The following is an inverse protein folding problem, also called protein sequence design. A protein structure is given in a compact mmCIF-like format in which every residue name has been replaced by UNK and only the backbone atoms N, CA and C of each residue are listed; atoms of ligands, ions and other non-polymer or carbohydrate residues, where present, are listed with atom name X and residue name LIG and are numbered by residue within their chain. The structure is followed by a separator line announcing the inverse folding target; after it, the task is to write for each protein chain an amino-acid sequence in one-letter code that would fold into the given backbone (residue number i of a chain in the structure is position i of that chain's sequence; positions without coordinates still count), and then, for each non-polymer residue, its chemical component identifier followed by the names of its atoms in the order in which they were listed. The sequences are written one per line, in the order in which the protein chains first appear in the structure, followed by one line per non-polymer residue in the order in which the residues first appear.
data_IF_297396611994
#
_entry.id   IF_297396611994
#
_cell.length_a   1.000
_cell.length_b   1.000
_cell.length_c   1.000
_cell.angle_alpha   90.00
_cell.angle_beta   90.00
_cell.angle_gamma   90.00
#
_symmetry.space_group_name_H-M   'P 1'
#
loop_
_entity.id
_entity.type
_entity.pdbx_description
1 polymer ?
#
# COMPACT_ATOMS: atom_id res chain seq x y z
N UNK A 1 -25.41 -17.55 14.93
CA UNK A 1 -26.18 -17.06 13.53
C UNK A 1 -25.07 -15.39 13.94
N UNK A 2 -23.81 -15.21 13.48
CA UNK A 2 -23.09 -13.94 14.25
C UNK A 2 -22.85 -13.92 12.72
N UNK A 3 -23.19 -12.45 12.29
CA UNK A 3 -23.86 -11.75 11.04
C UNK A 3 -22.23 -11.89 9.63
N UNK A 4 -22.39 -12.29 8.77
CA UNK A 4 -21.82 -11.54 7.80
C UNK A 4 -20.76 -10.48 8.24
N UNK A 5 -19.91 -10.82 8.10
CA UNK A 5 -18.75 -9.57 8.69
C UNK A 5 -18.56 -8.92 6.80
N UNK A 6 -19.25 -8.49 6.28
CA UNK A 6 -19.35 -7.69 5.02
C UNK A 6 -17.99 -6.82 5.52
N UNK A 7 -16.86 -6.86 5.28
CA UNK A 7 -15.50 -6.31 6.01
C UNK A 7 -15.66 -5.22 5.41
N UNK A 8 -15.71 -4.06 6.00
CA UNK A 8 -16.46 -2.54 6.03
C UNK A 8 -14.87 -1.95 5.04
N UNK A 9 -15.14 -1.45 4.05
CA UNK A 9 -14.09 -0.50 3.31
C UNK A 9 -13.78 0.66 4.42
N UNK A 10 -14.87 1.54 4.97
CA UNK A 10 -14.98 2.37 5.68
C UNK A 10 -15.12 2.46 6.78
N UNK A 11 -14.45 2.95 8.13
CA UNK A 11 -14.61 3.03 9.29
C UNK A 11 -14.85 4.17 10.52
N UNK A 12 -14.93 4.02 10.73
CA UNK A 12 -15.31 5.10 11.89
C UNK A 12 -14.48 4.78 13.46
N UNK A 13 -13.87 5.56 14.21
CA UNK A 13 -13.38 5.46 15.36
C UNK A 13 -14.58 6.01 16.71
N UNK A 14 -14.89 5.13 17.69
CA UNK A 14 -15.98 5.98 18.45
C UNK A 14 -15.56 5.39 20.12
N UNK A 15 -15.72 5.87 21.21
CA UNK A 15 -15.80 5.59 22.05
C UNK A 15 -16.88 5.12 22.96
N UNK A 16 -16.59 3.92 24.03
CA UNK A 16 -17.97 3.29 24.54
C UNK A 16 -18.36 3.92 25.28
N UNK A 17 -18.92 5.19 25.65
CA UNK A 17 -19.87 6.14 26.27
C UNK A 17 -21.31 5.98 25.49
N UNK A 18 -21.36 5.23 24.76
CA UNK A 18 -22.75 4.81 24.19
C UNK A 18 -23.00 5.90 23.53
N UNK A 19 -22.91 7.40 23.29
CA UNK A 19 -23.48 8.24 22.61
C UNK A 19 -22.58 8.75 21.57
N UNK A 20 -22.85 8.62 20.46
CA UNK A 20 -22.13 8.89 19.08
C UNK A 20 -21.38 10.42 19.31
N UNK A 21 -20.75 10.97 18.33
CA UNK A 21 -20.22 12.03 18.63
C UNK A 21 -21.45 13.33 19.12
N UNK A 22 -21.71 14.02 19.83
CA UNK A 22 -22.71 14.72 19.86
C UNK A 22 -21.94 16.11 20.13
N UNK A 23 -23.29 17.20 18.80
CA UNK A 23 -22.42 18.62 19.03
C UNK A 23 -22.28 18.73 17.29
N UNK A 24 -22.55 20.05 17.16
CA UNK A 24 -22.37 20.48 15.95
C UNK A 24 -20.67 22.07 16.28
N UNK A 25 -20.17 21.80 15.48
CA UNK A 25 -19.02 23.04 15.04
C UNK A 25 -19.09 23.27 13.78
N UNK A 26 -19.27 24.89 13.93
CA UNK A 26 -18.94 25.59 12.75
C UNK A 26 -17.75 25.92 13.01
N UNK A 27 -17.03 25.86 11.76
CA UNK A 27 -15.69 26.96 11.89
C UNK A 27 -16.05 27.19 10.68
N UNK A 28 -14.35 28.09 10.79
CA UNK A 28 -14.38 29.03 9.07
C UNK A 28 -13.56 27.77 8.47
N UNK A 29 -13.96 26.61 8.43
CA UNK A 29 -12.94 25.69 7.19
C UNK A 29 -14.20 25.00 6.70
N UNK A 30 -14.06 24.42 5.61
CA UNK A 30 -15.16 23.86 4.70
C UNK A 30 -15.62 22.71 5.36
N UNK A 31 -15.09 21.77 6.39
CA UNK A 31 -15.20 20.75 6.95
C UNK A 31 -15.87 21.32 8.06
N UNK A 32 -16.26 21.72 8.86
CA UNK A 32 -17.20 22.39 10.15
C UNK A 32 -17.81 21.16 10.48
N UNK A 33 -19.03 21.05 9.77
CA UNK A 33 -19.95 19.85 9.88
C UNK A 33 -19.26 18.65 10.53
N UNK A 34 -18.08 17.94 9.80
CA UNK A 34 -17.63 16.40 10.45
C UNK A 34 -16.52 16.93 11.72
N UNK A 35 -16.64 18.04 12.28
CA UNK A 35 -16.03 18.31 14.01
C UNK A 35 -17.05 18.68 14.85
N UNK A 36 -16.91 18.43 16.01
CA UNK A 36 -17.48 18.20 16.90
C UNK A 36 -16.85 18.84 18.73
N UNK A 37 -17.79 19.33 19.33
CA UNK A 37 -17.12 20.15 20.88
C UNK A 37 -17.43 18.91 21.59
N UNK A 38 -16.62 18.01 22.73
CA UNK A 38 -17.14 17.71 23.49
C UNK A 38 -17.65 18.49 24.63
N UNK A 39 -18.80 18.57 25.25
CA UNK A 39 -19.10 19.32 26.03
C UNK A 39 -19.14 18.88 27.62
N UNK A 40 -18.38 17.50 27.74
CA UNK A 40 -17.50 17.48 28.58
C UNK A 40 -15.61 18.47 28.81
N UNK A 41 -15.43 18.60 27.56
CA UNK A 41 -14.07 19.21 27.66
C UNK A 41 -13.98 20.03 28.68
N UNK A 42 -12.85 20.83 29.68
CA UNK A 42 -12.76 21.64 30.51
C UNK A 42 -11.93 22.51 28.92
N UNK A 43 -11.56 22.43 27.96
CA UNK A 43 -10.75 23.37 26.87
C UNK A 43 -11.94 23.48 25.91
N UNK A 44 -12.48 24.88 26.19
CA UNK A 44 -13.42 25.11 25.01
C UNK A 44 -13.48 25.20 23.65
N UNK A 45 -11.94 25.46 23.62
CA UNK A 45 -11.26 25.48 22.12
C UNK A 45 -10.48 24.34 21.11
N UNK A 46 -10.81 23.59 21.98
CA UNK A 46 -10.46 22.13 21.71
C UNK A 46 -11.73 21.42 20.18
N UNK A 47 -11.43 20.97 19.39
CA UNK A 47 -12.47 20.33 18.97
C UNK A 47 -11.69 19.06 18.06
N UNK A 48 -13.15 18.23 18.00
CA UNK A 48 -12.78 16.82 17.87
C UNK A 48 -13.34 16.26 16.25
N UNK A 49 -12.37 15.11 15.69
CA UNK A 49 -12.89 14.60 14.18
C UNK A 49 -13.91 13.95 14.67
N UNK A 50 -15.48 13.46 14.06
CA UNK A 50 -16.68 13.39 14.19
C UNK A 50 -16.07 11.41 13.39
N UNK A 51 -14.86 11.27 12.56
CA UNK A 51 -14.75 10.24 12.29
C UNK A 51 -13.47 9.22 12.95
N UNK A 52 -12.71 10.03 13.37
CA UNK A 52 -11.63 9.61 14.18
C UNK A 52 -11.29 9.77 15.92
N UNK A 53 -11.93 10.52 16.40
CA UNK A 53 -11.85 11.46 17.72
C UNK A 53 -10.54 12.32 17.87
N UNK A 54 -9.99 12.54 16.78
CA UNK A 54 -8.68 13.23 16.88
C UNK A 54 -8.86 14.54 17.23
N UNK A 55 -8.23 15.06 18.12
CA UNK A 55 -8.48 16.67 18.70
C UNK A 55 -7.47 17.48 17.91
N UNK A 56 -8.25 18.72 17.74
CA UNK A 56 -7.61 20.00 17.32
C UNK A 56 -7.72 21.17 18.28
N UNK A 57 -6.52 21.86 18.84
CA UNK A 57 -6.34 22.61 19.12
C UNK A 57 -7.27 24.16 18.56
N UNK A 58 -6.87 24.85 18.70
CA UNK A 58 -7.11 26.62 18.24
C UNK A 58 -7.94 26.44 16.67
N UNK A 59 -8.61 25.28 17.19
CA UNK A 59 -9.20 25.28 15.57
C UNK A 59 -8.22 25.78 14.21
N UNK A 60 -6.83 25.24 14.15
CA UNK A 60 -5.74 24.92 13.08
C UNK A 60 -6.29 24.47 12.14
N UNK A 61 -6.86 25.47 10.87
CA UNK A 61 -7.49 24.89 9.48
C UNK A 61 -7.06 24.01 9.05
N UNK A 62 -5.29 24.31 9.05
CA UNK A 62 -4.27 23.99 8.07
C UNK A 62 -4.03 22.34 8.90
N UNK A 63 -4.16 22.05 10.07
CA UNK A 63 -4.12 20.64 10.44
C UNK A 63 -5.35 20.08 10.40
N UNK A 64 -6.58 20.23 10.31
CA UNK A 64 -7.73 19.65 10.27
C UNK A 64 -7.99 19.37 8.73
N UNK A 65 -7.68 20.32 7.55
CA UNK A 65 -7.75 20.11 6.37
C UNK A 65 -6.95 18.56 5.75
N UNK A 66 -5.45 19.21 6.45
CA UNK A 66 -4.39 17.62 6.46
C UNK A 66 -5.44 16.33 6.63
N UNK A 67 -5.78 16.40 8.22
CA UNK A 67 -5.99 15.35 8.63
C UNK A 67 -7.07 14.75 7.93
N UNK A 68 -8.16 15.47 7.45
CA UNK A 68 -9.28 15.17 6.47
C UNK A 68 -8.43 14.44 5.56
N UNK A 69 -8.27 15.20 4.16
CA UNK A 69 -7.15 14.67 3.25
C UNK A 69 -6.42 13.49 3.06
N UNK A 70 -5.67 13.06 4.87
CA UNK A 70 -4.78 12.10 4.75
C UNK A 70 -5.71 10.96 5.45
N UNK A 71 -6.54 10.93 6.81
CA UNK A 71 -7.05 10.60 7.34
C UNK A 71 -8.54 10.15 6.70
N UNK A 72 -9.11 10.99 6.30
CA UNK A 72 -10.51 10.73 5.80
C UNK A 72 -10.89 11.19 4.46
N UNK A 73 -9.80 10.27 3.44
CA UNK A 73 -10.00 11.10 2.06
C UNK A 73 -11.15 10.99 1.45
N UNK A 74 -12.27 10.26 1.93
CA UNK A 74 -13.26 10.31 1.20
C UNK A 74 -14.40 11.55 1.28
N UNK A 75 -13.83 12.02 2.84
CA UNK A 75 -14.12 13.11 3.07
C UNK A 75 -14.41 14.55 2.02
N UNK A 76 -15.47 14.50 1.33
CA UNK A 76 -15.22 15.89 0.59
C UNK A 76 -15.37 17.09 1.19
N UNK A 77 -14.95 18.52 0.90
CA UNK A 77 -14.86 19.81 1.36
C UNK A 77 -16.86 19.75 1.41
N UNK A 78 -17.35 19.73 0.78
CA UNK A 78 -18.96 19.90 0.62
C UNK A 78 -20.02 19.03 1.31
N UNK A 79 -19.24 17.65 1.90
CA UNK A 79 -20.34 16.88 2.02
C UNK A 79 -20.91 16.93 3.84
N UNK A 80 -21.65 17.02 4.06
CA UNK A 80 -22.02 16.73 5.43
C UNK A 80 -22.08 15.24 5.82
N UNK A 81 -21.56 15.13 7.18
CA UNK A 81 -21.92 13.49 8.07
C UNK A 81 -22.55 13.48 7.89
N UNK A 82 -23.78 13.70 8.03
CA UNK A 82 -24.73 12.67 7.99
C UNK A 82 -24.76 12.21 6.18
N UNK A 83 -24.75 13.01 4.98
CA UNK A 83 -24.63 12.51 3.57
C UNK A 83 -22.99 11.73 3.79
N UNK A 84 -22.01 11.54 4.56
CA UNK A 84 -20.90 10.56 4.79
C UNK A 84 -21.92 9.20 5.23
N UNK A 85 -22.63 9.04 6.50
CA UNK A 85 -23.07 8.12 6.91
C UNK A 85 -24.24 7.70 5.80
N UNK A 86 -25.26 8.62 5.50
CA UNK A 86 -25.48 7.95 4.34
C UNK A 86 -25.06 7.29 3.17
N UNK A 87 -24.22 7.83 2.73
CA UNK A 87 -23.58 7.21 1.54
C UNK A 87 -22.82 6.09 1.76
N UNK A 88 -21.64 6.05 2.37
CA UNK A 88 -20.57 5.45 2.95
C UNK A 88 -21.39 3.96 3.83
N UNK A 89 -21.81 4.35 4.53
CA UNK A 89 -22.16 3.25 5.98
C UNK A 89 -21.60 2.73 6.67
N UNK A 90 -20.33 3.58 6.92
CA UNK A 90 -19.31 2.82 7.58
C UNK A 90 -19.37 2.12 8.88
N UNK A 91 -18.94 1.38 9.45
CA UNK A 91 -18.52 0.59 10.19
C UNK A 91 -18.19 1.17 11.66
N UNK A 92 -19.04 1.27 12.56
CA UNK A 92 -18.13 1.56 13.83
C UNK A 92 -17.11 0.76 14.51
N UNK A 93 -15.93 1.14 14.78
CA UNK A 93 -15.13 0.39 15.35
C UNK A 93 -14.42 0.91 16.40
N UNK A 94 -13.99 0.64 17.40
CA UNK A 94 -12.89 0.89 18.54
C UNK A 94 -11.59 1.16 18.34
N UNK A 95 -11.29 2.11 18.34
CA UNK A 95 -9.91 2.17 17.88
C UNK A 95 -9.36 1.97 16.60
N UNK A 96 -10.32 2.41 15.52
CA UNK A 96 -10.23 2.25 14.00
C UNK A 96 -8.97 3.02 13.31
N UNK A 97 -8.53 4.28 13.89
CA UNK A 97 -7.25 4.65 13.13
C UNK A 97 -5.90 4.39 14.24
N UNK A 98 -6.11 3.83 15.17
CA UNK A 98 -4.92 3.36 16.22
C UNK A 98 -4.10 4.77 16.66
N UNK A 99 -2.80 4.64 15.92
CA UNK A 99 -1.57 5.50 16.00
C UNK A 99 -1.35 6.33 14.73
N UNK A 100 -2.27 6.17 13.50
CA UNK A 100 -2.40 6.61 12.21
C UNK A 100 -2.61 8.04 12.57
N UNK A 101 -4.06 8.43 12.79
CA UNK A 101 -4.47 9.20 13.25
C UNK A 101 -3.17 10.55 13.76
N UNK A 102 -2.06 9.74 14.44
CA UNK A 102 -1.07 10.34 15.03
C UNK A 102 -0.03 10.80 13.61
N UNK A 103 -0.22 9.91 12.57
CA UNK A 103 0.85 9.84 11.48
C UNK A 103 0.44 10.23 10.20
N UNK A 104 -0.27 11.35 10.57
CA UNK A 104 -0.75 12.37 9.33
C UNK A 104 0.27 12.98 8.14
N UNK A 105 1.28 13.11 8.81
CA UNK A 105 2.55 14.03 8.69
C UNK A 105 3.64 13.03 8.26
N UNK A 106 3.15 11.92 8.41
CA UNK A 106 4.37 10.08 8.33
C UNK A 106 3.67 9.65 5.96
N UNK A 107 4.71 10.08 5.33
CA UNK A 107 4.70 9.09 4.54
C UNK A 107 4.06 7.86 4.44
N UNK A 108 4.50 6.82 5.47
CA UNK A 108 3.86 5.58 5.87
C UNK A 108 2.52 5.87 5.60
N UNK A 109 1.28 6.01 5.28
CA UNK A 109 -0.35 6.14 5.56
C UNK A 109 -0.53 6.15 3.95
N UNK A 110 0.61 6.80 3.07
CA UNK A 110 0.38 7.80 1.68
C UNK A 110 -0.77 6.64 0.75
N UNK A 111 -0.41 5.38 0.88
CA UNK A 111 -1.53 4.36 -0.01
C UNK A 111 -3.05 4.29 0.54
N UNK A 112 -3.44 4.46 1.54
CA UNK A 112 -4.59 4.86 2.17
C UNK A 112 -5.39 5.44 1.20
N UNK A 113 -5.22 5.91 0.72
CA UNK A 113 -5.84 7.32 -0.14
C UNK A 113 -6.54 6.29 -1.33
N UNK A 114 -5.76 5.63 -1.79
CA UNK A 114 -5.64 4.70 -2.93
C UNK A 114 -6.77 3.45 -2.76
N UNK A 115 -6.96 2.76 -1.26
CA UNK A 115 -7.45 2.19 -0.77
C UNK A 115 -9.23 2.54 -0.99
N UNK A 116 -9.22 3.36 -0.37
CA UNK A 116 -10.47 4.35 0.27
C UNK A 116 -11.49 4.84 -1.09
N UNK A 117 -10.44 5.50 -1.66
CA UNK A 117 -10.83 6.46 -3.13
C UNK A 117 -9.98 6.07 -4.18
N UNK A 118 -9.88 4.99 -4.44
CA UNK A 118 -9.35 4.79 -5.75
C UNK A 118 -9.92 5.71 -7.24
N UNK A 119 -11.20 5.84 -7.37
CA UNK A 119 -11.72 6.37 -8.24
C UNK A 119 -11.03 8.11 -8.63
N UNK A 120 -10.86 8.37 -7.30
CA UNK A 120 -10.15 9.95 -7.38
C UNK A 120 -8.58 10.03 -7.77
N UNK A 121 -8.36 9.27 -8.30
CA UNK A 121 -6.83 9.17 -8.73
C UNK A 121 -6.52 8.01 -9.92
N UNK A 122 -5.85 9.21 -10.82
CA UNK A 122 -5.53 8.33 -12.35
C UNK A 122 -4.49 7.51 -12.21
N UNK A 123 -3.56 7.48 -11.08
CA UNK A 123 -2.49 6.31 -11.12
C UNK A 123 -3.26 5.00 -10.59
N UNK A 124 -4.34 4.72 -10.20
CA UNK A 124 -5.23 3.45 -10.22
C UNK A 124 -5.27 3.45 -11.43
N UNK A 125 -4.99 1.65 -12.08
CA UNK A 125 -5.33 1.16 -13.13
C UNK A 125 -6.34 0.44 -13.20
N UNK A 126 -7.03 -0.03 -11.78
CA UNK A 126 -8.06 -1.02 -11.78
C UNK A 126 -8.51 -0.90 -10.38
N UNK A 127 -9.64 -0.88 -9.98
CA UNK A 127 -10.46 -1.50 -8.77
C UNK A 127 -11.95 -2.03 -8.52
N UNK A 128 -11.95 -2.72 -7.45
CA UNK A 128 -13.56 -3.32 -7.21
C UNK A 128 -13.07 -3.33 -6.04
N UNK A 129 -14.75 -4.05 -5.23
CA UNK A 129 -14.20 -4.17 -3.67
C UNK A 129 -13.40 -4.71 -2.65
N UNK A 130 -12.73 -5.78 -3.60
CA UNK A 130 -11.80 -6.45 -3.00
C UNK A 130 -10.18 -5.78 -3.29
N UNK A 131 -10.02 -5.24 -4.06
CA UNK A 131 -8.62 -5.22 -4.15
C UNK A 131 -8.58 -3.76 -5.19
N UNK A 132 -7.46 -2.72 -4.88
CA UNK A 132 -7.12 -1.62 -5.70
C UNK A 132 -5.66 -1.46 -6.57
N UNK A 133 -5.93 -1.79 -7.47
CA UNK A 133 -4.19 -2.10 -8.64
C UNK A 133 -3.90 -0.53 -8.38
N UNK A 134 -2.43 -0.23 -8.67
CA UNK A 134 -1.70 1.02 -8.99
C UNK A 134 -0.32 0.57 -9.62
N UNK A 135 -0.17 1.80 -10.31
CA UNK A 135 1.59 1.51 -10.52
C UNK A 135 2.59 2.20 -8.86
N UNK A 136 3.25 1.25 -9.05
CA UNK A 136 4.34 1.77 -7.63
C UNK A 136 5.52 3.09 -8.43
N UNK A 137 5.14 4.21 -7.34
CA UNK A 137 5.83 5.74 -7.45
C UNK A 137 7.13 5.63 -8.16
N UNK A 138 7.78 4.69 -7.62
CA UNK A 138 8.88 4.73 -7.38
C UNK A 138 9.36 3.16 -7.84
N UNK A 139 9.38 2.58 -9.19
CA UNK A 139 9.49 1.85 -9.64
C UNK A 139 10.27 0.86 -9.74
N UNK A 140 10.92 -0.56 -8.61
CA UNK A 140 12.41 -1.28 -9.14
C UNK A 140 12.58 -1.80 -10.05
N UNK A 141 12.20 -1.93 -11.17
CA UNK A 141 12.08 -2.49 -12.18
C UNK A 141 11.25 -2.13 -13.37
N UNK A 142 11.08 -2.67 -15.08
CA UNK A 142 10.80 -1.99 -15.52
C UNK A 142 8.82 -2.36 -15.74
N UNK A 143 8.55 -3.47 -15.31
CA UNK A 143 6.95 -3.43 -14.53
C UNK A 143 7.30 -3.20 -12.90
N UNK A 144 6.48 -2.33 -12.07
CA UNK A 144 6.33 -2.80 -10.89
C UNK A 144 4.79 -2.09 -10.84
N UNK A 145 4.21 -3.16 -9.92
CA UNK A 145 2.56 -3.00 -9.05
C UNK A 145 2.28 -3.12 -7.92
N UNK A 146 1.25 -2.43 -7.41
CA UNK A 146 0.89 -2.60 -5.99
C UNK A 146 -0.35 -3.29 -6.27
N UNK A 147 -0.53 -4.35 -5.41
CA UNK A 147 -2.22 -4.82 -5.47
C UNK A 147 -2.45 -4.35 -3.81
N UNK A 148 -3.76 -3.21 -3.83
CA UNK A 148 -3.74 -3.04 -2.39
C UNK A 148 -5.24 -3.60 -1.57
N UNK A 149 -5.18 -4.50 -0.59
CA UNK A 149 -6.55 -5.13 -0.05
C UNK A 149 -7.65 -3.91 0.31
N UNK A 150 -8.58 -3.78 -0.14
CA UNK A 150 -9.59 -2.84 0.35
C UNK A 150 -10.35 -2.82 1.71
N UNK A 151 -10.17 -4.22 1.91
CA UNK A 151 -10.87 -4.74 3.33
C UNK A 151 -9.91 -3.67 4.30
N UNK A 152 -10.88 -3.31 5.46
CA UNK A 152 -10.08 -2.83 6.08
C UNK A 152 -9.05 -3.25 7.49
N UNK A 153 -9.83 -4.73 7.59
CA UNK A 153 -8.81 -5.17 8.10
C UNK A 153 -7.30 -5.91 8.11
N UNK A 154 -7.98 -5.81 6.49
CA UNK A 154 -6.57 -6.47 5.87
C UNK A 154 -5.81 -5.99 5.79
N UNK A 155 -6.04 -4.67 4.73
CA UNK A 155 -5.23 -3.29 4.58
C UNK A 155 -4.39 -2.64 5.88
N UNK A 156 -4.84 -2.86 7.10
CA UNK A 156 -4.11 -2.51 8.37
C UNK A 156 -3.86 -3.70 8.94
N UNK A 157 -3.49 -4.84 8.55
CA UNK A 157 -2.64 -5.48 9.57
C UNK A 157 -1.43 -6.17 8.99
N UNK A 158 -0.36 -6.64 9.65
CA UNK A 158 0.80 -6.72 9.03
C UNK A 158 0.65 -7.43 7.40
N UNK A 159 1.26 -7.45 6.13
CA UNK A 159 1.08 -7.78 5.40
C UNK A 159 1.39 -9.68 4.93
N UNK A 160 2.12 -9.95 6.30
CA UNK A 160 2.80 -11.23 6.33
C UNK A 160 1.85 -12.08 6.80
N UNK A 161 0.92 -11.38 7.31
CA UNK A 161 -0.14 -12.61 7.87
C UNK A 161 -1.23 -12.35 7.23
N UNK A 162 -1.19 -12.24 5.76
CA UNK A 162 -2.60 -12.34 4.82
C UNK A 162 -2.89 -13.56 4.78
N UNK A 163 -4.21 -14.38 5.09
CA UNK A 163 -4.80 -15.79 5.15
C UNK A 163 -4.82 -16.23 3.93
N UNK A 164 -4.80 -17.60 3.82
CA UNK A 164 -5.57 -18.30 2.65
C UNK A 164 -6.80 -18.31 2.18
N UNK A 165 -7.84 -17.30 3.07
CA UNK A 165 -9.07 -16.89 2.58
C UNK A 165 -8.43 -15.48 1.77
N UNK A 166 -7.83 -14.68 2.66
CA UNK A 166 -7.54 -13.82 1.66
C UNK A 166 -7.15 -13.51 0.36
N UNK A 167 -5.90 -14.41 0.44
CA UNK A 167 -5.42 -15.21 -0.98
C UNK A 167 -6.54 -15.38 -2.01
N UNK A 168 -7.33 -16.22 -1.95
CA UNK A 168 -8.46 -16.83 -2.78
C UNK A 168 -9.23 -15.58 -3.16
N UNK A 169 -9.22 -14.56 -2.37
CA UNK A 169 -10.46 -13.59 -3.02
C UNK A 169 -9.76 -12.78 -3.86
N UNK A 170 -8.69 -12.23 -3.49
CA UNK A 170 -7.49 -11.84 -4.22
C UNK A 170 -6.68 -12.48 -5.40
N UNK A 171 -6.74 -13.53 -5.89
CA UNK A 171 -6.31 -14.16 -6.98
C UNK A 171 -6.56 -13.88 -7.87
N UNK A 172 -7.65 -13.53 -8.49
CA UNK A 172 -8.44 -13.25 -9.87
C UNK A 172 -7.03 -12.17 -10.17
N UNK A 173 -7.18 -10.57 -9.05
CA UNK A 173 -6.46 -9.82 -9.19
C UNK A 173 -5.27 -10.03 -9.25
N UNK A 174 -4.70 -11.08 -8.63
CA UNK A 174 -3.25 -11.09 -9.13
C UNK A 174 -2.91 -12.24 -10.28
N UNK A 175 -3.35 -13.09 -10.76
CA UNK A 175 -3.33 -13.07 -12.19
C UNK A 175 -3.43 -12.17 -13.03
N UNK A 176 -4.74 -11.16 -12.77
CA UNK A 176 -5.24 -10.04 -13.73
C UNK A 176 -3.98 -9.16 -13.84
N UNK A 177 -3.36 -9.12 -12.61
CA UNK A 177 -1.78 -7.87 -12.78
C UNK A 177 -0.79 -9.11 -13.76
N UNK A 178 -1.02 -10.31 -13.41
CA UNK A 178 0.54 -10.77 -14.13
C UNK A 178 0.04 -11.10 -15.94
N UNK A 179 -1.01 -11.31 -16.39
CA UNK A 179 -1.16 -11.01 -17.66
C UNK A 179 -1.01 -9.54 -18.31
N UNK A 180 -1.48 -8.72 -17.26
CA UNK A 180 -1.36 -7.28 -17.69
C UNK A 180 0.20 -6.93 -17.39
N UNK A 181 1.36 -7.50 -16.89
CA UNK A 181 2.37 -7.11 -16.70
C UNK A 181 2.79 -7.83 -18.07
N UNK A 182 2.41 -8.30 -18.51
CA UNK A 182 3.34 -9.41 -19.51
C UNK A 182 2.96 -8.77 -21.05
N UNK A 183 1.51 -8.44 -20.85
CA UNK A 183 1.38 -7.12 -22.00
C UNK A 183 1.72 -5.84 -22.17
N UNK A 184 2.41 -5.17 -20.91
CA UNK A 184 3.19 -4.19 -20.99
C UNK A 184 4.20 -4.22 -21.33
N UNK A 185 5.05 -5.31 -20.95
CA UNK A 185 6.20 -5.40 -21.07
C UNK A 185 6.30 -6.15 -22.56
N UNK A 186 6.00 -6.46 -22.95
CA UNK A 186 6.04 -7.05 -24.38
C UNK A 186 5.48 -6.01 -25.53
N UNK A 187 4.66 -5.46 -24.92
CA UNK A 187 3.69 -4.13 -25.77
C UNK A 187 5.73 -3.70 -25.92
N UNK A 188 6.45 -3.45 -25.11
CA UNK A 188 7.68 -2.20 -24.94
C UNK A 188 8.86 -2.78 -25.32
N UNK A 189 8.92 -4.43 -24.99
CA UNK A 189 10.12 -4.98 -25.35
C UNK A 189 10.32 -6.81 -26.11
N UNK A 190 10.39 -6.42 -27.17
CA UNK A 190 11.06 -8.12 -27.53
C UNK A 190 11.74 -9.09 -26.88
N UNK A 191 11.30 -10.32 -26.16
CA UNK A 191 11.91 -10.45 -25.66
C UNK A 191 13.37 -11.50 -26.68
N UNK A 192 14.16 -11.83 -26.69
CA UNK A 192 15.19 -12.02 -27.81
C UNK A 192 15.78 -13.40 -26.91
N UNK A 193 15.65 -13.59 -25.55
CA UNK A 193 16.10 -15.07 -25.00
C UNK A 193 14.89 -15.51 -25.55
N UNK A 194 15.70 -16.97 -26.34
CA UNK A 194 14.89 -18.23 -26.90
C UNK A 194 13.71 -18.78 -26.01
N UNK A 195 14.44 -19.31 -24.53
CA UNK A 195 14.10 -19.92 -23.70
C UNK A 195 12.99 -19.42 -22.84
N UNK A 196 12.62 -18.07 -22.67
CA UNK A 196 11.59 -17.43 -21.88
C UNK A 196 10.61 -17.53 -23.01
N UNK A 197 9.60 -18.42 -22.96
CA UNK A 197 8.23 -18.54 -23.18
C UNK A 197 7.28 -17.65 -22.01
N UNK A 198 6.17 -17.11 -22.73
CA UNK A 198 5.06 -16.65 -22.03
C UNK A 198 4.54 -17.04 -20.44
N UNK A 199 4.33 -18.61 -20.43
CA UNK A 199 4.22 -19.69 -18.97
C UNK A 199 5.30 -19.37 -18.40
N UNK A 200 6.73 -19.56 -18.57
CA UNK A 200 7.89 -19.11 -18.06
C UNK A 200 8.32 -17.96 -17.50
N UNK A 201 7.63 -16.91 -18.17
CA UNK A 201 7.79 -15.30 -17.79
C UNK A 201 6.66 -14.86 -16.63
N UNK A 202 5.61 -15.59 -16.59
CA UNK A 202 4.50 -15.38 -15.32
C UNK A 202 5.01 -15.99 -14.43
N UNK A 203 5.79 -17.26 -14.59
CA UNK A 203 6.03 -17.95 -13.42
C UNK A 203 7.20 -18.02 -12.80
N UNK A 204 8.12 -17.55 -13.36
CA UNK A 204 9.51 -17.38 -13.17
C UNK A 204 10.14 -15.75 -12.76
N UNK A 205 9.18 -14.86 -13.88
CA UNK A 205 9.84 -13.46 -14.58
C UNK A 205 9.49 -12.72 -13.23
N UNK A 206 8.25 -12.95 -13.24
CA UNK A 206 7.07 -12.12 -12.41
C UNK A 206 7.75 -12.48 -11.01
N UNK A 207 7.65 -11.76 -10.11
CA UNK A 207 8.04 -11.76 -9.12
C UNK A 207 6.87 -11.07 -8.15
N UNK A 208 6.36 -12.30 -7.10
CA UNK A 208 4.71 -11.50 -6.48
C UNK A 208 5.02 -11.85 -4.61
N UNK A 209 4.70 -10.47 -4.18
CA UNK A 209 4.77 -10.96 -2.54
C UNK A 209 4.54 -9.62 -2.18
N UNK A 210 5.26 -9.61 -0.36
CA UNK A 210 5.21 -8.37 0.41
C UNK A 210 6.71 -8.77 1.14
N UNK A 211 7.04 -7.02 1.62
CA UNK A 211 8.05 -6.80 2.41
C UNK A 211 7.90 -7.57 3.96
N UNK A 212 7.90 -8.50 4.65
CA UNK A 212 8.62 -8.66 6.14
C UNK A 212 8.47 -8.09 7.30
N UNK A 213 9.22 -6.29 6.35
CA UNK A 213 8.94 -5.03 7.54
C UNK A 213 8.49 -4.29 6.29
N UNK A 214 7.55 -3.71 6.62
CA UNK A 214 6.67 -3.00 5.71
C UNK A 214 7.44 -1.53 6.10
N UNK A 215 6.86 -1.01 5.00
CA UNK A 215 7.73 0.83 4.93
C UNK A 215 6.60 1.53 4.96
N UNK A 216 5.29 0.93 4.47
CA UNK A 216 3.97 1.68 4.33
C UNK A 216 2.86 0.69 5.50
N UNK A 217 1.80 1.84 6.13
CA UNK A 217 1.01 1.45 7.22
C UNK A 217 0.13 0.12 6.32
N UNK A 218 -0.72 0.53 5.56
CA UNK A 218 -1.06 -0.33 4.69
C UNK A 218 -0.33 -1.60 3.65
N UNK A 219 -1.36 -2.63 3.87
CA UNK A 219 -1.08 -3.90 3.54
C UNK A 219 -0.50 -3.76 1.91
N UNK A 220 0.39 -4.24 1.35
CA UNK A 220 0.37 -4.04 -0.64
C UNK A 220 1.45 -5.33 -0.84
N UNK A 221 0.22 -5.60 -1.70
CA UNK A 221 1.27 -7.12 -2.39
C UNK A 221 2.16 -6.42 -3.65
N UNK A 222 3.60 -6.59 -3.60
CA UNK A 222 4.05 -5.89 -4.75
C UNK A 222 4.29 -7.38 -6.16
N UNK A 223 4.01 -6.79 -6.85
CA UNK A 223 4.01 -7.62 -8.69
C UNK A 223 4.90 -6.74 -9.59
N UNK A 224 6.13 -7.36 -9.75
CA UNK A 224 6.91 -6.86 -10.45
C UNK A 224 7.15 -7.84 -10.86
N UNK A 225 8.32 -6.93 -12.15
CA UNK A 225 9.16 -7.94 -12.91
C UNK A 225 10.31 -8.24 -12.60
N UNK A 226 11.23 -9.06 -12.77
CA UNK A 226 12.70 -9.46 -12.17
C UNK A 226 13.94 -9.11 -12.54
N UNK A 227 13.74 -8.01 -13.79
CA UNK A 227 14.93 -7.21 -14.60
C UNK A 227 15.86 -6.23 -13.13
N UNK A 228 14.94 -5.92 -12.49
CA UNK A 228 15.55 -5.38 -11.72
C UNK A 228 16.01 -3.42 -12.44
N UNK A 229 15.91 -3.45 -13.94
CA UNK A 229 16.26 -2.64 -14.78
C UNK A 229 15.62 -1.19 -14.21
N UNK A 230 15.76 -0.06 -13.78
CA UNK A 230 15.03 1.05 -13.32
C UNK A 230 15.80 2.37 -12.81
N UNK A 231 15.98 3.27 -13.26
CA UNK A 231 16.48 4.32 -12.67
C UNK A 231 16.05 4.89 -10.81
N UNK A 232 14.80 3.86 -10.75
CA UNK A 232 14.26 4.30 -8.84
C UNK A 232 15.24 3.18 -8.27
N UNK A 233 15.96 2.17 -8.97
CA UNK A 233 16.90 0.91 -8.12
C UNK A 233 18.11 1.84 -7.91
N UNK A 234 18.64 2.55 -6.61
CA UNK A 234 19.81 3.30 -6.17
C UNK A 234 20.14 2.90 -5.15
N UNK A 235 20.28 2.22 -4.69
CA UNK A 235 20.72 1.30 -3.42
C UNK A 235 20.59 -0.32 -3.14
N UNK A 236 21.75 -0.68 -2.33
CA UNK A 236 21.66 -1.88 -1.77
C UNK A 236 20.50 -1.93 -0.91
N UNK A 237 19.98 -0.98 0.00
CA UNK A 237 18.65 -1.69 0.35
C UNK A 237 17.25 -2.04 -0.24
N UNK A 238 17.27 -1.14 -1.81
CA UNK A 238 16.01 -1.04 -2.48
C UNK A 238 16.45 -2.59 -3.27
N UNK A 239 17.98 -2.74 -3.59
CA UNK A 239 17.59 -4.20 -4.30
C UNK A 239 17.46 -5.46 -3.45
N UNK A 240 17.75 -5.25 -2.49
CA UNK A 240 17.98 -6.45 -1.16
C UNK A 240 16.52 -6.27 -0.62
N UNK A 241 15.36 -5.71 -0.52
CA UNK A 241 14.40 -5.41 -0.41
C UNK A 241 12.97 -6.70 -1.00
N UNK A 242 13.85 -6.52 -2.32
CA UNK A 242 13.39 -7.60 -3.37
C UNK A 242 13.76 -8.85 -3.50
N UNK A 243 14.99 -9.18 -3.45
CA UNK A 243 16.33 -9.98 -3.81
C UNK A 243 17.24 -10.29 -2.61
N UNK A 244 16.16 -10.99 -1.64
CA UNK A 244 16.70 -11.50 -0.18
C UNK A 244 15.43 -12.13 0.59
N UNK A 245 15.63 -12.68 1.67
CA UNK A 245 14.77 -13.26 2.07
C UNK A 245 13.75 -12.39 2.88
N UNK A 246 14.37 -11.11 2.76
CA UNK A 246 13.54 -9.54 3.54
C UNK A 246 12.16 -10.00 2.37
N UNK A 247 12.19 -10.23 1.43
CA UNK A 247 11.54 -10.30 0.38
C UNK A 247 10.16 -11.54 0.35
N UNK A 248 9.00 -11.25 1.25
CA UNK A 248 8.59 -12.73 1.26
C UNK A 248 7.29 -13.05 0.36
N UNK A 249 8.00 -14.34 -0.90
CA UNK A 249 7.23 -14.85 -1.94
C UNK A 249 5.58 -15.07 -1.28
N UNK A 250 4.69 -14.14 -2.63
CA UNK A 250 3.07 -14.63 -2.26
C UNK A 250 2.68 -16.61 -1.51
N UNK A 251 3.46 -17.12 -2.37
CA UNK A 251 3.08 -18.29 -2.29
C UNK A 251 3.59 -18.86 -0.31
N UNK A 252 4.78 -18.06 0.06
CA UNK A 252 4.70 -18.67 1.39
C UNK A 252 3.98 -17.88 2.43
N UNK A 253 2.93 -17.38 2.26
CA UNK A 253 2.24 -16.86 3.03
C UNK A 253 0.90 -17.76 3.25
N UNK A 254 0.51 -17.52 4.72
CA UNK A 254 0.86 -16.43 5.98
C UNK A 254 2.44 -16.68 6.65
N UNK A 255 3.04 -16.29 6.79
CA UNK A 255 4.40 -16.12 7.70
C UNK A 255 4.53 -15.62 9.14
N UNK A 256 4.96 -16.41 10.12
CA UNK A 256 4.79 -15.49 11.59
C UNK A 256 6.65 -15.10 11.47
N UNK A 257 7.01 -14.42 11.79
CA UNK A 257 7.98 -13.97 11.75
C UNK A 257 9.06 -14.37 13.28
N UNK A 258 9.81 -15.14 13.24
CA UNK A 258 11.03 -15.65 14.63
C UNK A 258 11.93 -14.53 15.02
N UNK A 259 12.34 -13.42 14.24
CA UNK A 259 13.22 -11.92 14.86
C UNK A 259 12.17 -11.15 14.61
N UNK A 260 13.15 -10.18 15.30
CA UNK A 260 12.65 -8.24 15.59
C UNK A 260 13.38 -8.25 14.21
N UNK A 261 12.19 -6.57 13.73
CA UNK A 261 12.63 -6.18 12.82
C UNK A 261 13.98 -5.22 12.41
N UNK A 262 14.84 -4.97 13.71
CA UNK A 262 16.10 -4.98 13.94
C UNK A 262 16.92 -6.01 13.24
N UNK A 263 16.90 -6.57 13.60
CA UNK A 263 17.31 -8.34 13.15
C UNK A 263 17.34 -8.70 11.60
N UNK A 264 15.81 -8.41 11.17
CA UNK A 264 15.52 -9.07 9.80
C UNK A 264 16.14 -7.60 8.92
N UNK A 265 16.48 -6.48 9.24
CA UNK A 265 16.99 -5.38 8.76
C UNK A 265 18.52 -5.40 8.52
N UNK A 266 18.87 -5.98 9.38
CA UNK A 266 20.44 -6.31 9.66
C UNK A 266 20.68 -7.56 9.12
N UNK A 267 20.29 -8.79 9.16
CA UNK A 267 20.72 -9.77 8.15
C UNK A 267 20.22 -9.98 6.94
N UNK A 268 19.01 -9.51 6.28
CA UNK A 268 18.59 -9.34 5.05
C UNK A 268 18.65 -8.02 3.95
N UNK A 269 18.70 -6.81 4.70
CA UNK A 269 19.08 -5.72 3.98
C UNK A 269 20.73 -5.36 4.22
N UNK A 270 21.21 -5.15 5.14
CA UNK A 270 22.30 -4.72 5.21
C UNK A 270 23.68 -5.86 5.00
N UNK A 271 23.37 -7.01 5.75
CA UNK A 271 24.45 -8.04 5.55
C UNK A 271 24.29 -9.01 4.47
N UNK A 272 23.56 -8.72 3.68
CA UNK A 272 22.84 -9.91 2.32
C UNK A 272 23.81 -9.87 1.70
N UNK A 273 24.61 -10.43 0.73
CA UNK A 273 25.15 -10.09 -0.59
C UNK A 273 24.45 -9.76 -1.61
N UNK A 274 24.66 -9.28 -2.13
CA UNK A 274 23.73 -8.64 -3.98
C UNK A 274 24.11 -9.68 -4.68
N UNK A 275 23.17 -10.79 -4.83
CA UNK A 275 23.30 -11.97 -5.75
C UNK A 275 22.58 -11.90 -7.51
N UNK A 276 23.25 -11.44 -8.51
CA UNK A 276 22.02 -11.72 -9.63
C UNK A 276 21.54 -12.24 -9.81
N UNK A 277 19.86 -12.04 -10.32
CA UNK A 277 18.95 -13.04 -10.34
C UNK A 277 19.05 -13.98 -11.73
N UNK A 278 20.12 -13.10 -12.26
CA UNK A 278 19.99 -13.87 -14.07
C UNK A 278 21.04 -14.76 -14.06
N UNK A 279 21.79 -14.89 -13.08
CA UNK A 279 23.55 -15.42 -13.29
C UNK A 279 24.02 -16.05 -12.25
N UNK A 280 23.32 -15.73 -10.69
CA UNK A 280 24.08 -16.01 -9.39
C UNK A 280 25.35 -14.86 -9.16
N UNK A 281 25.77 -14.21 -9.95
CA UNK A 281 26.98 -13.41 -9.88
C UNK A 281 26.95 -12.83 -8.55
N UNK A 282 28.01 -13.16 -7.64
CA UNK A 282 27.75 -11.88 -6.64
C UNK A 282 28.80 -10.75 -6.27
N UNK A 283 27.56 -9.58 -6.09
CA UNK A 283 28.14 -8.67 -6.06
C UNK A 283 28.75 -7.96 -4.53
N UNK A 284 28.79 -8.55 -3.49
CA UNK A 284 28.87 -8.33 -2.12
C UNK A 284 28.24 -7.03 -1.55
N UNK A 285 28.70 -5.95 -1.61
CA UNK A 285 28.61 -4.80 -1.41
C UNK A 285 28.59 -3.13 -2.97
N UNK A 286 28.69 -3.94 -3.69
CA UNK A 286 29.23 -3.26 -5.01
C UNK A 286 27.87 -3.07 -5.67
N UNK A 287 26.87 -1.72 -5.09
CA UNK A 287 25.54 -1.78 -5.79
C UNK A 287 26.01 -1.03 -7.43
N UNK A 288 27.24 -0.26 -7.26
CA UNK A 288 27.19 0.34 -8.91
C UNK A 288 27.29 -0.67 -9.26
N UNK A 289 28.94 -1.57 -9.20
CA UNK A 289 28.48 -2.95 -10.54
C UNK A 289 27.38 -3.89 -10.69
N UNK A 290 26.91 -3.95 -9.71
CA UNK A 290 25.59 -4.81 -9.77
C UNK A 290 24.48 -4.14 -10.96
N UNK A 291 24.42 -2.80 -10.57
CA UNK A 291 23.53 -2.01 -11.35
C UNK A 291 24.00 -2.38 -13.16
N UNK A 292 24.91 -1.78 -13.45
CA UNK A 292 25.77 -1.66 -14.61
C UNK A 292 25.55 -3.06 -15.20
N UNK A 293 25.93 -4.00 -13.80
CA UNK A 293 25.46 -5.35 -15.24
C UNK A 293 24.19 -6.06 -14.98
N UNK A 294 23.02 -5.35 -14.34
CA UNK A 294 21.67 -5.96 -14.21
C UNK A 294 21.34 -5.27 -15.94
N UNK A 295 22.01 -3.97 -16.01
CA UNK A 295 21.69 -3.37 -17.36
C UNK A 295 21.76 -3.79 -18.59
N UNK A 296 22.88 -4.83 -18.46
CA UNK A 296 23.96 -5.92 -19.34
C UNK A 296 23.04 -6.80 -19.35
N UNK A 297 22.50 -7.34 -18.48
CA UNK A 297 21.91 -8.71 -18.87
C UNK A 297 20.41 -8.72 -19.02
N UNK A 298 19.59 -7.02 -18.73
CA UNK A 298 18.69 -6.81 -19.61
C UNK A 298 18.96 -6.73 -21.21
N UNK A 299 19.54 -5.53 -21.17
CA UNK A 299 19.96 -5.71 -22.95
C UNK A 299 20.23 -6.92 -23.73
N UNK A 300 20.97 -7.69 -23.29
CA UNK A 300 21.06 -9.08 -23.58
C UNK A 300 19.67 -9.66 -24.10
N UNK A 301 18.81 -9.73 -23.38
CA UNK A 301 17.40 -10.74 -23.16
C UNK A 301 16.49 -9.86 -23.66
N UNK A 302 16.38 -8.71 -23.72
CA UNK A 302 15.29 -7.79 -24.56
C UNK A 302 15.64 -6.62 -24.93
N UNK A 303 14.74 -6.20 -26.40
CA UNK A 303 15.32 -5.08 -27.37
C UNK A 303 13.81 -4.68 -27.30
N UNK A 304 13.91 -3.32 -26.82
CA UNK A 304 13.43 -2.44 -27.35
C UNK A 304 12.50 -1.80 -28.55
N UNK A 305 10.86 -2.63 -28.47
CA UNK A 305 10.27 -2.80 -29.52
C UNK A 305 10.50 -0.98 -30.37
N UNK A 306 10.92 -0.51 -31.16
CA UNK A 306 10.86 0.51 -31.74
C UNK A 306 9.65 1.14 -32.35
N UNK A 307 8.45 1.58 -32.09
CA UNK A 307 7.34 2.11 -32.18
C UNK A 307 7.63 2.61 -34.08
N UNK A 308 7.07 2.03 -34.98
CA UNK A 308 7.23 2.62 -36.10
C UNK A 308 5.73 3.66 -36.38
#
# INVERSE_FOLDING_TARGET
MQGDNSEAIYVIEWEDDGQGPSGVVIDGTQYGTHLFKDPSSKDKKLVSCKHCLKQFENVDTRSIVLHMNRIHPQVRRDMTYEEYMRLFKPSLMKHAHGIEKNMEKSFAIDLRKYVLCPENYQEVLYYDETATIIYDKFPKSEVHLLVLPRNYRVSNSHPTLISSETKAKLEWHIEWVKQFIWKQFTKRYKITQTDLSKERFLQEFIQYGVHSVPSMANTHIHMMTRDFHSERLKNKKHFNSFNSPFFIHWDKLPMTKDLSDKEINDRYIKNYDMICPYCSSNFKNQFSKLKVHLAEEFSKRFVTNVEK
#
